data_IF_470457670788
#
_entry.id   IF_470457670788
#
_cell.length_a   1.000
_cell.length_b   1.000
_cell.length_c   1.000
_cell.angle_alpha   90.00
_cell.angle_beta   90.00
_cell.angle_gamma   90.00
#
_symmetry.space_group_name_H-M   'P 1'
#
loop_
_entity.id
_entity.type
_entity.pdbx_description
1 polymer ?
#
# COMPACT_ATOMS: atom_id res chain seq x y z
N UNK A 1 2.90 25.37 29.55
CA UNK A 1 1.35 25.24 28.68
C UNK A 1 1.64 25.13 27.23
N UNK A 2 2.57 24.12 26.59
CA UNK A 2 2.47 23.97 25.33
C UNK A 2 1.46 23.82 24.36
N UNK A 3 1.19 25.41 23.62
CA UNK A 3 0.29 25.01 22.62
C UNK A 3 0.87 23.99 21.02
N UNK A 4 -0.13 22.86 21.42
CA UNK A 4 0.21 22.13 19.91
C UNK A 4 -0.54 23.01 18.89
N UNK A 5 0.54 22.73 18.34
CA UNK A 5 0.17 23.95 16.63
C UNK A 5 -0.47 22.71 16.07
N UNK A 6 -1.73 22.63 16.06
CA UNK A 6 -2.51 21.89 15.36
C UNK A 6 -2.47 22.22 13.66
N UNK A 7 -1.31 21.28 12.51
CA UNK A 7 -1.31 21.73 11.48
C UNK A 7 -2.47 20.67 10.58
N UNK A 8 -2.65 22.21 10.42
CA UNK A 8 -4.56 22.07 9.52
C UNK A 8 -3.89 21.50 7.78
N UNK A 9 -4.12 20.67 7.80
CA UNK A 9 -3.94 19.93 5.82
C UNK A 9 -5.01 19.91 5.28
N UNK A 10 -5.03 20.47 3.94
CA UNK A 10 -6.03 20.74 3.30
C UNK A 10 -5.53 19.86 1.87
N UNK A 11 -6.22 19.27 1.43
CA UNK A 11 -6.09 18.34 0.07
C UNK A 11 -6.23 18.69 -1.17
N UNK A 12 -5.48 19.04 -1.87
CA UNK A 12 -6.13 19.60 -3.20
C UNK A 12 -6.71 18.35 -3.78
N UNK A 13 -8.05 17.66 -4.24
CA UNK A 13 -8.16 16.58 -4.83
C UNK A 13 -8.61 16.60 -6.52
N UNK A 14 -8.36 15.22 -7.14
CA UNK A 14 -7.55 15.61 -8.48
C UNK A 14 -8.44 16.02 -9.32
N UNK A 15 -7.76 17.09 -10.26
CA UNK A 15 -8.37 18.12 -10.99
C UNK A 15 -8.44 17.46 -12.24
N UNK A 16 -9.52 16.31 -12.62
CA UNK A 16 -9.67 16.17 -13.88
C UNK A 16 -10.22 17.26 -14.83
N UNK A 17 -10.02 18.77 -14.81
CA UNK A 17 -10.49 19.88 -15.27
C UNK A 17 -10.13 21.43 -14.12
N UNK A 18 -9.13 21.88 -14.47
CA UNK A 18 -9.09 23.07 -13.76
C UNK A 18 -9.60 23.73 -12.92
N UNK A 19 -10.15 22.97 -11.69
CA UNK A 19 -11.52 23.00 -10.24
C UNK A 19 -10.40 22.54 -8.99
N UNK A 20 -9.49 23.28 -8.45
CA UNK A 20 -8.79 23.02 -7.39
C UNK A 20 -10.10 23.07 -6.11
N UNK A 21 -10.30 21.59 -5.96
CA UNK A 21 -11.66 21.77 -4.47
C UNK A 21 -10.50 21.20 -3.48
N UNK A 22 -10.44 22.37 -2.41
CA UNK A 22 -10.24 22.24 -1.37
C UNK A 22 -10.63 21.46 -0.29
N UNK A 23 -10.36 20.16 0.02
CA UNK A 23 -10.84 19.22 1.27
C UNK A 23 -10.40 19.03 2.44
N UNK A 24 -11.12 18.64 3.33
CA UNK A 24 -10.21 18.47 4.88
C UNK A 24 -10.08 16.70 4.77
N UNK A 25 -10.38 16.05 3.54
CA UNK A 25 -9.83 14.65 3.29
C UNK A 25 -9.23 14.20 2.26
N UNK A 26 -8.34 13.46 2.56
CA UNK A 26 -7.18 12.76 1.02
C UNK A 26 -8.62 11.87 0.21
N UNK A 27 -8.36 12.47 -0.86
CA UNK A 27 -9.34 11.51 -2.20
C UNK A 27 -9.04 10.23 -2.42
N UNK A 28 -9.33 9.30 -2.94
CA UNK A 28 -8.03 8.18 -3.15
C UNK A 28 -6.92 8.56 -3.95
N UNK A 29 -5.75 7.68 -3.64
CA UNK A 29 -4.91 7.46 -3.80
C UNK A 29 -4.47 6.62 -5.37
N UNK A 30 -3.89 7.50 -6.21
CA UNK A 30 -3.80 6.53 -7.48
C UNK A 30 -2.99 6.53 -8.37
N UNK A 31 -2.66 5.63 -9.13
CA UNK A 31 -1.62 5.64 -9.45
C UNK A 31 -0.91 7.32 -10.83
N UNK A 32 -1.50 7.62 -10.71
CA UNK A 32 -1.55 9.52 -11.76
C UNK A 32 -0.49 10.38 -10.87
N UNK A 33 0.07 9.98 -9.73
CA UNK A 33 0.48 10.98 -9.12
C UNK A 33 0.29 12.14 -8.59
N UNK A 34 -1.38 12.46 -8.61
CA UNK A 34 -1.29 13.95 -9.07
C UNK A 34 -2.27 14.74 -7.28
N UNK A 35 -1.92 13.78 -6.20
CA UNK A 35 -2.53 14.07 -4.88
C UNK A 35 -1.09 15.09 -4.38
N UNK A 36 -2.19 16.10 -3.80
CA UNK A 36 -1.20 17.46 -3.72
C UNK A 36 -1.91 17.53 -1.90
N UNK A 37 -0.69 18.45 -1.25
CA UNK A 37 -0.92 18.57 0.34
C UNK A 37 -0.95 20.03 0.15
N UNK A 38 -1.34 21.19 0.86
CA UNK A 38 -1.02 21.99 1.06
C UNK A 38 -0.88 22.19 2.73
N UNK A 39 0.32 22.29 2.61
CA UNK A 39 0.83 22.58 4.29
C UNK A 39 0.58 24.21 4.72
N UNK A 40 -0.40 24.39 5.65
CA UNK A 40 -0.20 26.14 5.99
C UNK A 40 0.60 26.41 7.03
N UNK A 41 1.64 27.30 6.37
CA UNK A 41 2.45 27.88 7.81
C UNK A 41 2.32 29.05 9.08
N UNK A 42 2.42 28.91 9.38
CA UNK A 42 2.53 30.08 11.12
C UNK A 42 1.98 31.39 10.09
N UNK A 43 1.29 32.10 11.28
CA UNK A 43 1.20 33.99 10.90
C UNK A 43 2.06 34.45 9.82
N UNK A 44 3.27 33.98 9.33
CA UNK A 44 3.84 34.73 8.29
C UNK A 44 4.69 33.58 7.59
N UNK A 45 4.46 32.35 7.31
CA UNK A 45 4.94 31.14 6.49
C UNK A 45 3.67 31.23 4.95
N UNK A 46 5.22 31.42 3.92
CA UNK A 46 3.79 31.11 3.06
C UNK A 46 3.61 29.11 3.14
N UNK A 47 2.41 29.23 2.38
CA UNK A 47 1.68 28.10 2.01
C UNK A 47 2.31 27.11 1.21
N UNK A 48 2.90 25.93 1.30
CA UNK A 48 3.49 25.18 0.34
C UNK A 48 2.75 23.96 -0.39
N UNK A 49 2.53 24.04 -1.72
CA UNK A 49 1.85 23.06 -2.14
C UNK A 49 3.38 21.89 -2.32
N UNK A 50 2.99 20.67 -2.45
CA UNK A 50 3.76 19.66 -2.53
C UNK A 50 2.99 18.55 -2.94
N UNK A 51 3.41 17.44 -3.24
CA UNK A 51 3.07 15.98 -3.65
C UNK A 51 3.41 15.34 -2.19
N UNK A 52 2.58 14.34 -1.98
CA UNK A 52 2.76 13.68 -0.92
C UNK A 52 3.58 12.63 -1.42
N UNK A 53 4.67 12.03 -0.17
CA UNK A 53 5.49 11.13 -0.56
C UNK A 53 5.33 9.68 -0.55
N UNK A 54 5.92 8.76 -0.87
CA UNK A 54 5.75 7.55 -0.90
C UNK A 54 5.33 7.01 0.20
N UNK A 55 5.94 7.40 1.21
CA UNK A 55 5.85 7.28 2.61
C UNK A 55 4.45 7.70 3.34
N UNK A 56 4.21 8.95 2.85
CA UNK A 56 3.03 9.55 3.16
C UNK A 56 1.91 8.42 3.02
N UNK A 57 1.82 7.87 1.47
CA UNK A 57 1.36 7.38 0.93
C UNK A 57 0.75 5.90 1.23
N UNK A 58 1.61 5.41 1.88
CA UNK A 58 1.77 3.76 3.14
C UNK A 58 0.60 4.48 4.24
N UNK A 59 1.31 4.89 4.99
CA UNK A 59 0.47 5.53 6.18
C UNK A 59 -0.56 5.81 5.75
N UNK A 60 -1.47 6.55 4.77
CA UNK A 60 -2.77 6.99 4.86
C UNK A 60 -3.10 5.62 4.04
N UNK A 61 -2.80 4.88 3.62
CA UNK A 61 -3.36 3.37 3.25
C UNK A 61 -3.17 2.39 4.58
N UNK A 62 -2.45 3.35 5.60
CA UNK A 62 -2.50 1.88 7.02
C UNK A 62 -1.38 0.97 6.60
N UNK A 63 -0.21 1.31 5.41
CA UNK A 63 0.65 -0.26 5.30
C UNK A 63 1.57 0.52 6.23
N UNK A 64 2.75 -0.19 7.59
CA UNK A 64 3.52 0.01 7.89
C UNK A 64 5.06 0.66 6.85
N UNK A 65 5.32 1.80 7.95
CA UNK A 65 6.76 2.65 6.86
C UNK A 65 7.29 2.15 6.18
N UNK A 66 7.90 2.33 4.67
CA UNK A 66 8.71 1.74 3.89
C UNK A 66 8.56 0.54 3.36
N UNK A 67 7.18 -0.18 4.13
CA UNK A 67 6.79 -1.26 2.90
C UNK A 67 6.85 -1.60 1.54
N UNK A 68 7.04 -0.53 0.42
CA UNK A 68 7.24 -0.33 -0.79
C UNK A 68 8.75 0.42 -1.17
N UNK A 69 9.51 0.20 -0.24
CA UNK A 69 11.01 0.88 -0.26
C UNK A 69 12.17 -0.85 0.05
N UNK A 70 11.94 -1.31 -0.87
CA UNK A 70 12.55 -3.06 -1.21
C UNK A 70 13.71 -2.57 -1.20
N UNK A 71 14.38 -1.18 -1.62
CA UNK A 71 15.78 -1.01 -2.38
C UNK A 71 16.45 -1.75 -3.46
N UNK A 72 17.47 -2.55 -3.57
CA UNK A 72 17.75 -3.58 -4.59
C UNK A 72 16.77 -4.65 -5.00
N UNK A 73 16.11 -4.87 -5.90
CA UNK A 73 15.45 -6.12 -6.50
C UNK A 73 15.84 -6.66 -7.59
N UNK A 74 15.24 -8.01 -7.64
CA UNK A 74 15.51 -8.69 -8.99
C UNK A 74 14.19 -8.68 -10.19
N UNK A 75 13.89 -8.86 -11.33
CA UNK A 75 13.48 -8.59 -12.07
C UNK A 75 13.60 -10.22 -12.57
N UNK A 76 12.07 -10.64 -13.50
CA UNK A 76 12.10 -12.25 -13.94
C UNK A 76 12.88 -12.60 -15.28
N UNK A 77 13.69 -11.29 -15.35
CA UNK A 77 14.48 -11.50 -16.36
C UNK A 77 16.22 -11.66 -15.43
N UNK A 78 16.09 -11.54 -14.70
CA UNK A 78 17.31 -11.84 -13.29
C UNK A 78 18.28 -10.39 -13.64
N UNK A 79 17.45 -9.60 -14.09
CA UNK A 79 17.99 -7.95 -14.01
C UNK A 79 17.69 -7.42 -12.54
N UNK A 80 18.89 -6.51 -11.93
CA UNK A 80 18.53 -6.00 -10.80
C UNK A 80 18.11 -4.41 -11.03
N UNK A 81 17.09 -4.26 -10.15
CA UNK A 81 16.49 -3.04 -10.48
C UNK A 81 16.73 -2.66 -9.39
N UNK A 82 16.26 -1.03 -8.96
CA UNK A 82 16.52 -0.17 -7.59
C UNK A 82 14.84 0.19 -7.79
N UNK A 83 14.23 0.12 -6.48
CA UNK A 83 13.21 0.61 -6.29
C UNK A 83 12.92 2.04 -6.65
N UNK A 84 11.87 3.13 -7.27
CA UNK A 84 12.05 4.02 -7.44
C UNK A 84 10.21 4.32 -7.21
N UNK A 85 10.21 5.80 -6.59
CA UNK A 85 9.05 6.44 -6.56
C UNK A 85 7.94 6.61 -7.39
N UNK A 86 8.31 6.20 -8.47
CA UNK A 86 7.64 5.66 -9.68
C UNK A 86 6.49 4.55 -9.52
N UNK A 87 7.26 3.65 -9.20
CA UNK A 87 7.12 2.06 -8.76
C UNK A 87 6.26 2.06 -7.61
N UNK A 88 7.02 2.28 -6.67
CA UNK A 88 6.08 2.93 -5.32
C UNK A 88 4.66 3.62 -5.41
N UNK A 89 4.64 4.71 -5.90
CA UNK A 89 3.34 5.14 -6.32
C UNK A 89 2.68 4.57 -6.80
N UNK A 90 3.06 3.69 -8.26
CA UNK A 90 2.05 2.63 -8.92
C UNK A 90 1.39 1.72 -7.89
N UNK A 91 1.93 1.13 -7.42
CA UNK A 91 1.72 0.20 -6.48
C UNK A 91 1.01 0.30 -5.09
N UNK A 92 1.13 1.47 -4.77
CA UNK A 92 0.35 2.40 -3.37
C UNK A 92 -1.18 2.46 -4.21
N UNK A 93 -1.00 2.99 -5.69
CA UNK A 93 -2.46 3.58 -5.62
C UNK A 93 -3.22 2.33 -6.80
N UNK A 94 -2.51 1.29 -6.74
CA UNK A 94 -3.34 0.21 -7.48
C UNK A 94 -3.50 -0.88 -5.99
N UNK A 95 -3.52 -0.17 -4.77
CA UNK A 95 -3.36 -1.22 -3.18
C UNK A 95 -5.21 -0.80 -2.57
N UNK A 96 -5.00 -1.68 -2.03
CA UNK A 96 -5.90 -1.14 -0.84
C UNK A 96 -5.86 -0.53 0.67
N UNK A 97 -6.89 0.10 1.06
CA UNK A 97 -6.64 0.55 2.25
C UNK A 97 -6.95 -0.39 3.34
N UNK A 98 -6.30 -0.74 4.24
CA UNK A 98 -5.81 -1.82 5.32
C UNK A 98 -6.51 -1.55 6.01
N UNK A 99 -6.83 -0.34 6.75
CA UNK A 99 -7.84 -0.32 7.86
C UNK A 99 -9.05 -0.68 7.82
N UNK A 100 -9.51 -0.21 6.96
CA UNK A 100 -11.47 -0.82 6.18
C UNK A 100 -10.50 -2.69 5.99
N UNK A 101 -10.10 -2.97 5.32
CA UNK A 101 -9.64 -4.32 5.26
C UNK A 101 -9.30 -5.15 6.73
N UNK A 102 -8.64 -4.70 7.45
CA UNK A 102 -8.37 -5.18 8.52
C UNK A 102 -9.51 -5.20 9.59
N UNK A 103 -10.39 -4.57 9.53
CA UNK A 103 -11.95 -4.88 9.83
C UNK A 103 -12.88 -6.06 9.44
N UNK A 104 -12.96 -5.82 8.23
CA UNK A 104 -13.72 -6.94 6.92
C UNK A 104 -12.64 -8.42 7.58
N UNK A 105 -11.35 -7.92 7.87
CA UNK A 105 -10.46 -9.65 8.06
C UNK A 105 -10.96 -10.27 9.49
N UNK A 106 -10.94 -9.87 10.19
CA UNK A 106 -11.82 -9.70 12.02
C UNK A 106 -12.85 -10.02 11.63
N UNK A 107 -13.94 -10.05 11.46
CA UNK A 107 -15.06 -10.00 11.37
C UNK A 107 -15.21 -11.38 10.63
N UNK A 108 -14.53 -11.93 9.02
CA UNK A 108 -14.38 -12.92 8.58
C UNK A 108 -13.96 -14.18 9.33
N UNK A 109 -13.01 -13.90 9.69
CA UNK A 109 -12.15 -15.05 10.85
C UNK A 109 -12.97 -15.22 11.93
N UNK A 110 -13.71 -14.11 12.10
CA UNK A 110 -14.67 -14.51 13.24
C UNK A 110 -15.63 -15.64 13.38
N UNK A 111 -16.35 -15.88 11.92
CA UNK A 111 -17.25 -16.65 11.31
C UNK A 111 -17.10 -18.34 11.04
N UNK A 112 -15.81 -18.73 11.24
CA UNK A 112 -15.22 -20.06 11.69
C UNK A 112 -14.33 -20.05 12.94
N UNK A 113 -14.86 -20.91 13.31
CA UNK A 113 -14.38 -21.71 14.86
C UNK A 113 -13.13 -22.49 14.71
N UNK A 114 -12.40 -22.61 13.63
CA UNK A 114 -11.06 -23.22 13.49
C UNK A 114 -10.36 -22.57 12.05
N UNK A 115 -9.17 -22.74 12.30
CA UNK A 115 -7.55 -22.08 11.42
C UNK A 115 -8.32 -22.36 9.88
N UNK A 116 -8.32 -21.01 9.44
CA UNK A 116 -8.20 -20.51 7.96
C UNK A 116 -6.91 -20.61 7.16
N UNK A 117 -7.50 -20.89 5.92
CA UNK A 117 -6.37 -20.84 4.63
C UNK A 117 -6.71 -19.58 3.79
N UNK A 118 -6.04 -19.10 3.41
CA UNK A 118 -6.55 -17.62 2.41
C UNK A 118 -5.85 -17.73 0.88
N UNK A 119 -6.27 -17.67 0.38
CA UNK A 119 -5.48 -17.75 -1.32
C UNK A 119 -5.89 -15.92 -1.57
N UNK A 120 -4.63 -15.51 -1.96
CA UNK A 120 -4.93 -13.78 -2.57
C UNK A 120 -4.73 -14.00 -3.97
N UNK A 121 -5.81 -13.48 -5.44
CA UNK A 121 -5.95 -12.97 -6.13
C UNK A 121 -5.76 -11.54 -6.28
N UNK A 122 -4.72 -11.13 -7.49
CA UNK A 122 -4.25 -9.87 -7.39
C UNK A 122 -3.55 -9.00 -6.63
N UNK A 123 -2.87 -9.70 -5.58
CA UNK A 123 -2.41 -9.50 -4.83
C UNK A 123 -1.89 -8.22 -4.25
N UNK A 124 -1.03 -7.32 -5.15
CA UNK A 124 -0.36 -5.96 -4.97
C UNK A 124 0.86 -6.34 -4.18
N UNK A 125 0.63 -5.69 -3.58
CA UNK A 125 1.50 -5.51 -2.38
C UNK A 125 1.27 -5.91 -1.08
N UNK A 126 0.79 -7.10 -1.01
CA UNK A 126 0.91 -8.25 -0.51
C UNK A 126 -0.86 -7.52 0.70
N UNK A 127 -1.20 -6.49 0.60
CA UNK A 127 -2.74 -6.25 1.16
C UNK A 127 -3.41 -6.44 2.17
N UNK A 128 -3.90 -8.12 1.34
CA UNK A 128 -4.67 -8.59 1.95
C UNK A 128 -4.20 -9.21 2.98
N UNK A 129 -2.67 -10.48 2.46
CA UNK A 129 -2.45 -11.07 3.93
C UNK A 129 -2.14 -9.80 4.78
N UNK A 130 -1.48 -9.21 4.56
CA UNK A 130 -1.39 -7.86 5.62
C UNK A 130 -3.14 -7.18 6.56
N UNK A 131 -3.79 -7.31 5.84
CA UNK A 131 -5.14 -7.41 6.47
C UNK A 131 -5.62 -8.75 7.26
N UNK A 132 -5.31 -9.81 6.91
CA UNK A 132 -5.57 -10.99 8.01
C UNK A 132 -4.61 -11.39 8.36
N UNK A 133 -3.54 -10.42 8.85
CA UNK A 133 -2.70 -10.71 9.74
C UNK A 133 -3.15 -10.99 11.35
N UNK A 134 -2.46 -11.47 12.19
CA UNK A 134 -3.42 -11.68 13.62
C UNK A 134 -4.76 -12.09 13.30
N UNK A 135 -5.37 -12.89 12.45
CA UNK A 135 -6.82 -13.43 12.17
C UNK A 135 -6.86 -15.04 12.41
N UNK A 136 -6.12 -15.34 12.13
CA UNK A 136 -5.81 -16.97 12.56
C UNK A 136 -5.69 -17.11 10.87
N UNK A 137 -5.85 -16.77 10.13
CA UNK A 137 -5.77 -16.67 8.78
C UNK A 137 -4.19 -16.82 8.30
N UNK A 138 -4.05 -18.40 7.70
CA UNK A 138 -2.68 -18.64 6.62
C UNK A 138 -2.71 -18.00 5.41
N UNK A 139 -2.04 -17.42 4.66
CA UNK A 139 -1.91 -17.31 3.54
C UNK A 139 -1.10 -18.32 3.08
N UNK A 140 -1.79 -19.15 1.52
CA UNK A 140 -1.07 -20.26 1.27
C UNK A 140 -0.54 -20.13 -0.49
N UNK A 141 -1.23 -19.15 -0.35
CA UNK A 141 -0.69 -18.56 -1.98
C UNK A 141 -1.12 -17.34 -2.38
N UNK A 142 -0.14 -16.88 -3.24
CA UNK A 142 -0.82 -15.94 -3.77
C UNK A 142 -0.72 -15.55 -5.44
N UNK A 143 -1.48 -14.38 -6.23
CA UNK A 143 -1.65 -14.59 -7.61
C UNK A 143 -0.94 -12.98 -7.76
N UNK A 144 0.19 -12.52 -8.54
CA UNK A 144 0.26 -11.31 -9.18
C UNK A 144 1.21 -11.43 -10.76
N UNK A 145 0.71 -10.39 -11.32
CA UNK A 145 1.71 -10.35 -12.30
C UNK A 145 2.50 -9.09 -12.36
N UNK A 146 2.50 -8.06 -11.89
CA UNK A 146 3.58 -7.15 -11.16
C UNK A 146 4.65 -7.48 -10.57
N UNK A 147 6.05 -6.84 -11.54
CA UNK A 147 7.21 -8.01 -10.71
C UNK A 147 7.82 -7.15 -9.80
N UNK A 148 7.47 -5.63 -9.55
CA UNK A 148 7.55 -5.04 -8.71
C UNK A 148 6.72 -5.17 -7.10
N UNK A 149 5.34 -5.54 -7.53
CA UNK A 149 4.24 -5.93 -6.41
C UNK A 149 5.08 -6.89 -5.89
N UNK A 150 5.71 -8.33 -7.02
CA UNK A 150 5.73 -9.59 -6.33
C UNK A 150 7.11 -9.32 -5.78
N UNK A 151 7.95 -8.67 -5.82
CA UNK A 151 9.38 -8.14 -4.88
C UNK A 151 9.03 -8.19 -3.54
N UNK A 152 7.64 -6.70 -3.57
CA UNK A 152 7.78 -5.97 -2.36
C UNK A 152 7.01 -7.55 -1.47
N UNK A 153 6.43 -8.48 -1.79
CA UNK A 153 5.52 -9.34 -1.35
C UNK A 153 6.69 -10.82 -0.78
N UNK A 154 7.64 -10.88 -1.89
CA UNK A 154 8.62 -11.84 -0.97
C UNK A 154 9.64 -11.57 -0.03
N UNK A 155 9.83 -9.99 -0.05
CA UNK A 155 10.38 -9.07 1.05
C UNK A 155 9.74 -9.13 2.34
N UNK A 156 8.59 -9.35 2.49
CA UNK A 156 7.65 -8.90 3.53
C UNK A 156 7.26 -10.72 3.79
N UNK A 157 6.68 -11.52 3.17
CA UNK A 157 6.75 -13.05 2.90
C UNK A 157 7.22 -13.44 3.20
N UNK A 158 8.73 -13.65 2.53
CA UNK A 158 9.25 -14.45 2.06
C UNK A 158 8.99 -15.35 0.46
N UNK A 159 9.48 -16.36 0.41
CA UNK A 159 9.18 -17.08 -0.76
C UNK A 159 8.28 -17.76 -0.33
N UNK A 160 7.41 -17.44 -0.27
CA UNK A 160 6.21 -18.93 -0.37
C UNK A 160 6.83 -20.19 -1.29
N UNK A 161 7.44 -21.12 -0.66
CA UNK A 161 7.50 -22.17 -1.36
C UNK A 161 6.09 -22.35 -2.29
N UNK A 162 6.68 -22.06 -3.69
CA UNK A 162 5.97 -22.87 -4.81
C UNK A 162 6.54 -24.26 -4.57
N UNK A 163 5.89 -25.02 -3.77
CA UNK A 163 5.92 -26.89 -4.26
C UNK A 163 5.46 -26.26 -5.99
N UNK A 164 6.42 -26.81 -6.46
CA UNK A 164 6.53 -27.30 -8.19
C UNK A 164 5.79 -28.69 -7.70
N UNK A 165 4.65 -28.67 -7.67
CA UNK A 165 4.28 -30.01 -8.37
C UNK A 165 5.04 -30.79 -9.34
N UNK A 166 6.15 -31.67 -8.86
CA UNK A 166 6.73 -31.81 -10.39
C UNK A 166 5.47 -33.01 -10.96
N UNK A 167 5.86 -32.94 -12.30
CA UNK A 167 4.83 -33.34 -13.14
C UNK A 167 4.65 -35.12 -13.47
N UNK A 168 6.06 -35.40 -12.85
CA UNK A 168 6.74 -37.20 -13.73
C UNK A 168 6.45 -37.95 -11.61
N UNK A 169 5.55 -37.63 -11.13
CA UNK A 169 5.29 -38.34 -10.32
C UNK A 169 3.63 -38.81 -10.29
N UNK A 170 3.84 -40.31 -11.48
CA UNK A 170 2.59 -41.30 -11.45
C UNK A 170 2.98 -42.29 -11.46
#
# INVERSE_FOLDING_TARGET
MDRMHTMTYWCVGNGQMHQTHLQNKVGAINAMHDQQIILRGGCNEMNVVRRLTPLECERLQGFPDGWTDIGEWTDSKEKKRQTSDSARYKALGNSIALPYWKVLARRIAAQYDRDITMGSLFDGIGGFPLAFEHTGATPVWASEIEEFCIAVTKKHFGEETQDEEDPDTV
#
